data_IF_222393583681
#
_entry.id   IF_222393583681
#
_cell.length_a   1.000
_cell.length_b   1.000
_cell.length_c   1.000
_cell.angle_alpha   90.00
_cell.angle_beta   90.00
_cell.angle_gamma   90.00
#
_symmetry.space_group_name_H-M   'P 1'
#
loop_
_entity.id
_entity.type
_entity.pdbx_description
1 polymer ?
#
# COMPACT_ATOMS: atom_id res chain seq x y z
N UNK A 1 -31.81 9.03 -16.53
CA UNK A 1 -32.11 8.07 -15.36
C UNK A 1 -30.87 7.62 -15.33
N UNK A 2 -29.44 7.73 -15.82
CA UNK A 2 -28.12 7.03 -15.40
C UNK A 2 -27.18 8.44 -14.43
N UNK A 3 -27.93 9.49 -14.40
CA UNK A 3 -27.09 10.37 -13.71
C UNK A 3 -27.33 10.15 -12.42
N UNK A 4 -28.08 10.09 -11.56
CA UNK A 4 -28.51 9.45 -9.73
C UNK A 4 -27.57 9.02 -9.33
N UNK A 5 -27.40 7.67 -10.54
CA UNK A 5 -26.79 6.30 -9.45
C UNK A 5 -24.78 6.69 -9.81
N UNK A 6 -24.81 7.66 -10.47
CA UNK A 6 -23.03 8.26 -10.73
C UNK A 6 -22.80 8.88 -9.50
N UNK A 7 -23.63 10.18 -8.97
CA UNK A 7 -23.77 11.19 -7.91
C UNK A 7 -24.07 10.18 -6.69
N UNK A 8 -24.34 9.23 -6.59
CA UNK A 8 -25.03 8.59 -5.84
C UNK A 8 -23.39 7.46 -4.93
N UNK A 9 -22.87 6.88 -6.11
CA UNK A 9 -21.55 6.14 -6.20
C UNK A 9 -20.54 7.12 -5.50
N UNK A 10 -20.59 8.14 -5.85
CA UNK A 10 -19.30 9.38 -5.93
C UNK A 10 -19.49 9.71 -4.34
N UNK A 11 -20.89 10.31 -3.93
CA UNK A 11 -21.42 10.39 -2.33
C UNK A 11 -21.09 9.12 -1.36
N UNK A 12 -21.46 8.18 -2.14
CA UNK A 12 -20.70 6.64 -1.41
C UNK A 12 -19.45 6.96 -0.97
N UNK A 13 -18.63 6.62 -2.40
CA UNK A 13 -17.23 6.56 -2.21
C UNK A 13 -16.23 8.14 -1.01
N UNK A 14 -16.71 9.25 -1.45
CA UNK A 14 -16.99 10.88 -1.04
C UNK A 14 -16.91 10.42 0.77
N UNK A 15 -18.25 9.68 1.15
CA UNK A 15 -18.64 9.41 2.44
C UNK A 15 -17.64 8.38 3.63
N UNK A 16 -17.31 7.40 2.73
CA UNK A 16 -17.01 6.68 3.02
C UNK A 16 -14.80 6.84 3.54
N UNK A 17 -14.51 7.84 2.59
CA UNK A 17 -13.28 8.94 2.78
C UNK A 17 -13.77 9.81 3.63
N UNK A 18 -14.29 10.18 3.93
CA UNK A 18 -14.29 11.59 5.02
C UNK A 18 -14.91 10.42 6.56
N UNK A 19 -15.65 9.56 6.73
CA UNK A 19 -15.29 8.34 7.74
C UNK A 19 -14.15 7.81 8.32
N UNK A 20 -13.26 7.68 7.06
CA UNK A 20 -11.92 7.29 7.36
C UNK A 20 -11.25 8.46 7.84
N UNK A 21 -11.23 9.57 7.32
CA UNK A 21 -10.67 11.18 7.85
C UNK A 21 -10.27 11.04 9.01
N UNK A 22 -12.16 11.25 9.39
CA UNK A 22 -12.63 11.84 10.70
C UNK A 22 -12.32 10.46 12.16
N UNK A 23 -11.71 9.24 11.62
CA UNK A 23 -11.36 7.97 12.81
C UNK A 23 -9.84 8.52 13.19
N UNK A 24 -9.34 9.07 12.21
CA UNK A 24 -7.98 9.15 12.64
C UNK A 24 -7.65 10.04 13.86
N UNK A 25 -6.81 9.27 14.62
CA UNK A 25 -6.45 9.87 15.93
C UNK A 25 -5.60 11.62 15.24
N UNK A 26 -5.20 12.43 16.20
CA UNK A 26 -4.37 13.89 15.99
C UNK A 26 -2.62 13.19 15.84
N UNK A 27 -2.77 11.92 16.99
CA UNK A 27 -1.30 11.07 16.43
C UNK A 27 -1.02 10.73 14.89
N UNK A 28 -1.66 10.09 14.32
CA UNK A 28 -1.61 9.59 12.83
C UNK A 28 -1.91 10.76 12.06
N UNK A 29 -2.48 11.72 12.25
CA UNK A 29 -2.49 13.05 11.23
C UNK A 29 -0.71 13.59 11.26
N UNK A 30 -0.38 13.61 12.72
CA UNK A 30 1.22 13.88 13.09
C UNK A 30 2.25 13.10 12.54
N UNK A 31 2.03 11.84 12.35
CA UNK A 31 2.73 10.68 12.20
C UNK A 31 2.77 10.94 11.07
N UNK A 32 1.97 10.81 9.79
CA UNK A 32 1.91 10.74 8.52
C UNK A 32 2.31 12.12 7.39
N UNK A 33 2.51 13.47 8.77
CA UNK A 33 3.11 14.54 8.18
C UNK A 33 4.50 13.96 8.37
N UNK A 34 4.54 14.37 9.46
CA UNK A 34 6.27 14.29 10.04
C UNK A 34 7.38 12.80 8.70
N UNK A 35 6.52 12.07 8.73
CA UNK A 35 7.19 10.79 8.18
C UNK A 35 7.14 11.17 6.76
N UNK A 36 6.06 11.93 5.86
CA UNK A 36 5.89 12.42 4.69
C UNK A 36 7.13 13.93 4.34
N UNK A 37 7.18 14.46 5.64
CA UNK A 37 8.15 15.71 5.42
C UNK A 37 9.68 14.83 5.71
N UNK A 38 10.22 13.71 6.46
CA UNK A 38 11.17 13.04 6.12
C UNK A 38 11.64 12.45 5.26
N UNK A 39 10.68 11.97 4.31
CA UNK A 39 11.29 11.37 3.17
C UNK A 39 11.32 12.53 1.96
N UNK A 40 11.24 13.54 2.39
CA UNK A 40 11.78 14.94 1.29
C UNK A 40 13.12 15.03 1.20
N UNK A 41 13.47 15.63 0.21
CA UNK A 41 14.57 16.49 -0.12
C UNK A 41 14.86 17.71 -0.13
N UNK A 42 13.65 18.08 1.21
CA UNK A 42 13.89 19.52 1.23
C UNK A 42 14.09 19.48 2.86
N UNK A 43 13.86 18.17 3.64
CA UNK A 43 14.72 17.79 5.02
C UNK A 43 15.91 17.60 5.12
N UNK A 44 16.16 16.81 3.58
CA UNK A 44 17.83 16.50 4.06
C UNK A 44 18.95 18.17 3.49
N UNK A 45 17.95 18.92 2.70
CA UNK A 45 18.70 20.27 2.50
C UNK A 45 18.67 21.23 3.86
N UNK A 46 17.87 21.06 4.63
CA UNK A 46 17.46 21.67 5.65
C UNK A 46 18.58 21.01 6.98
N UNK A 47 18.65 20.10 6.78
CA UNK A 47 19.65 19.50 7.56
C UNK A 47 21.19 19.64 7.57
N UNK A 48 21.62 19.70 6.65
CA UNK A 48 22.71 19.97 6.00
C UNK A 48 22.77 21.48 5.72
N UNK A 49 21.84 22.28 6.06
CA UNK A 49 22.54 23.88 6.19
C UNK A 49 22.70 24.05 8.00
N UNK A 50 21.35 23.10 8.53
CA UNK A 50 21.63 23.12 10.07
C UNK A 50 22.94 23.16 10.66
N UNK A 51 23.49 21.23 10.08
CA UNK A 51 24.60 20.91 10.67
C UNK A 51 26.03 22.35 10.09
N UNK A 52 25.83 22.47 8.72
CA UNK A 52 26.98 23.44 8.18
C UNK A 52 27.11 24.41 8.89
N UNK A 53 25.75 24.70 9.43
CA UNK A 53 25.67 26.39 10.64
C UNK A 53 26.26 26.31 11.99
N UNK A 54 25.70 24.83 11.88
CA UNK A 54 26.41 24.46 13.69
C UNK A 54 27.85 24.56 13.98
N UNK A 55 28.81 23.72 12.78
CA UNK A 55 29.86 23.77 13.13
C UNK A 55 30.47 24.75 12.29
N UNK A 56 30.15 26.03 11.44
CA UNK A 56 30.54 27.08 11.41
C UNK A 56 30.62 28.15 12.64
N UNK A 57 29.92 27.78 13.31
CA UNK A 57 29.53 28.53 15.00
C UNK A 57 30.11 27.80 15.77
N UNK A 58 30.42 27.04 16.02
CA UNK A 58 31.39 26.15 16.61
C UNK A 58 32.56 26.27 16.51
N UNK A 59 33.03 26.81 15.26
CA UNK A 59 34.90 25.97 14.51
C UNK A 59 34.91 27.62 14.02
N UNK A 60 34.18 29.06 14.01
CA UNK A 60 34.64 29.93 13.84
C UNK A 60 35.18 30.74 15.18
N UNK A 61 36.11 31.75 15.53
CA UNK A 61 35.84 32.49 16.93
C UNK A 61 35.53 33.62 16.35
N UNK A 62 34.61 33.71 15.92
CA UNK A 62 33.91 35.03 15.44
C UNK A 62 32.94 35.57 16.71
N UNK A 63 32.89 34.61 17.68
CA UNK A 63 32.32 34.97 19.21
C UNK A 63 33.18 35.11 20.23
N UNK A 64 33.55 35.91 21.37
CA UNK A 64 34.24 35.55 22.28
C UNK A 64 33.12 34.57 23.46
N UNK A 65 32.34 33.70 22.61
CA UNK A 65 31.91 33.02 23.61
C UNK A 65 32.31 31.69 23.58
N UNK A 66 32.53 30.81 24.95
CA UNK A 66 33.22 29.96 25.05
C UNK A 66 32.89 29.11 24.10
N UNK A 67 33.44 27.85 23.23
CA UNK A 67 32.90 27.04 22.75
C UNK A 67 32.07 26.41 23.24
N UNK A 68 30.56 26.14 22.56
CA UNK A 68 29.52 25.61 23.25
C UNK A 68 29.27 23.90 23.35
N UNK A 69 29.63 23.38 21.90
CA UNK A 69 30.18 22.32 21.03
C UNK A 69 31.32 21.74 20.86
N UNK A 70 32.87 21.57 21.48
CA UNK A 70 34.23 21.78 20.71
C UNK A 70 33.81 20.04 20.21
N UNK A 71 34.65 20.52 18.89
CA UNK A 71 35.05 18.67 17.87
C UNK A 71 35.29 17.91 19.34
N UNK A 72 34.34 16.60 19.48
CA UNK A 72 33.92 16.20 18.41
C UNK A 72 32.47 16.48 18.03
N UNK A 73 32.03 17.53 18.70
CA UNK A 73 30.44 17.98 18.68
C UNK A 73 29.70 16.49 19.21
N UNK A 74 29.80 16.28 20.71
CA UNK A 74 29.05 15.75 21.30
C UNK A 74 27.66 15.83 21.50
N UNK A 75 27.31 17.25 21.08
CA UNK A 75 25.54 17.70 21.59
C UNK A 75 25.00 17.34 20.47
N UNK A 76 25.25 18.18 19.74
CA UNK A 76 25.04 17.78 17.98
C UNK A 76 24.72 16.37 17.69
N UNK A 77 25.72 15.31 18.04
CA UNK A 77 25.33 14.01 17.72
C UNK A 77 24.30 13.20 18.51
N UNK A 78 24.57 13.92 19.92
CA UNK A 78 23.28 12.99 20.71
C UNK A 78 22.05 13.71 19.92
N UNK A 79 21.90 14.77 19.79
CA UNK A 79 20.55 15.66 19.35
C UNK A 79 20.43 14.56 17.92
N UNK A 80 21.11 14.56 17.23
CA UNK A 80 21.01 13.71 15.82
C UNK A 80 20.70 12.47 15.54
N UNK A 81 21.14 11.59 17.01
CA UNK A 81 20.92 10.50 17.20
C UNK A 81 19.69 9.79 17.88
N UNK A 82 19.07 10.89 18.40
CA UNK A 82 17.47 11.10 19.26
C UNK A 82 16.52 11.44 18.07
N UNK A 83 16.78 12.20 17.18
CA UNK A 83 15.89 12.65 15.84
C UNK A 83 15.70 11.91 15.35
N UNK A 84 16.83 10.91 14.75
CA UNK A 84 16.71 10.01 13.92
C UNK A 84 16.30 8.36 14.17
N UNK A 85 16.20 8.04 15.74
CA UNK A 85 15.11 6.99 16.58
C UNK A 85 13.92 7.21 16.38
N UNK A 86 13.12 9.30 16.59
CA UNK A 86 12.08 9.24 16.29
C UNK A 86 11.72 8.71 15.07
N UNK A 87 12.29 9.71 14.37
CA UNK A 87 12.12 9.40 12.65
C UNK A 87 12.35 7.88 11.88
N UNK A 88 13.10 7.35 12.44
CA UNK A 88 12.74 5.93 12.14
C UNK A 88 11.34 5.06 12.59
N UNK A 89 11.06 5.21 13.73
CA UNK A 89 9.85 5.15 14.52
C UNK A 89 8.56 5.76 13.71
N UNK A 90 8.91 6.88 13.70
CA UNK A 90 7.42 7.14 12.49
C UNK A 90 7.18 6.46 11.45
N UNK A 91 8.76 6.56 10.58
CA UNK A 91 8.75 5.40 9.26
C UNK A 91 7.55 4.25 9.42
N UNK A 92 8.74 3.23 10.45
CA UNK A 92 7.85 2.47 10.89
C UNK A 92 6.67 2.11 10.82
N UNK A 93 5.60 3.10 11.88
CA UNK A 93 4.47 3.17 11.89
C UNK A 93 3.63 3.70 10.32
N UNK A 94 4.40 4.60 9.78
CA UNK A 94 3.79 4.85 8.42
C UNK A 94 3.51 3.68 7.44
N UNK A 95 5.11 2.74 7.52
CA UNK A 95 4.97 1.53 6.66
C UNK A 95 4.11 0.38 7.41
N UNK A 96 3.86 0.44 8.17
CA UNK A 96 3.36 -0.72 9.02
C UNK A 96 2.20 -0.41 8.47
N UNK A 97 1.17 0.77 8.57
CA UNK A 97 -0.33 1.63 7.97
C UNK A 97 -0.44 1.26 6.76
N UNK A 98 0.37 1.29 6.29
CA UNK A 98 0.59 1.09 4.56
C UNK A 98 0.26 -0.18 4.31
N UNK A 99 0.82 -1.13 4.57
CA UNK A 99 1.27 -2.46 4.60
C UNK A 99 -0.42 -3.28 4.89
N UNK A 100 -0.32 -2.89 5.73
CA UNK A 100 -1.98 -2.99 6.71
C UNK A 100 -3.14 -2.91 5.57
N UNK A 101 -3.26 -1.83 5.24
CA UNK A 101 -3.71 -1.16 3.95
C UNK A 101 -4.05 -1.67 2.64
N UNK A 102 -2.24 -2.77 2.21
CA UNK A 102 -2.14 -3.27 1.19
C UNK A 102 -2.84 -4.84 1.22
N UNK A 103 -2.45 -4.85 2.65
CA UNK A 103 -3.04 -6.88 2.38
C UNK A 103 -4.58 -6.48 2.74
N UNK A 104 -5.16 -5.52 2.96
CA UNK A 104 -7.27 -5.07 2.88
C UNK A 104 -7.04 -4.74 1.61
N UNK A 105 -6.48 -4.43 0.87
CA UNK A 105 -6.77 -4.21 -0.34
C UNK A 105 -6.67 -5.22 -1.30
N UNK A 106 -5.65 -6.16 -1.18
CA UNK A 106 -5.11 -7.61 -1.69
C UNK A 106 -6.44 -8.39 -1.69
N UNK A 107 -6.92 -8.71 -0.89
CA UNK A 107 -7.73 -9.56 0.20
C UNK A 107 -9.39 -8.98 -0.73
N UNK A 108 -9.94 -7.70 -0.76
CA UNK A 108 -10.78 -7.66 -2.05
C UNK A 108 -10.14 -7.68 -3.02
N UNK A 109 -9.18 -7.36 -3.60
CA UNK A 109 -9.19 -7.59 -4.91
C UNK A 109 -9.66 -8.82 -5.28
N UNK A 110 -9.00 -10.17 -4.41
CA UNK A 110 -8.96 -11.44 -4.67
C UNK A 110 -10.22 -11.72 -4.41
N UNK A 111 -11.53 -10.91 -3.84
CA UNK A 111 -13.04 -11.43 -3.51
C UNK A 111 -13.47 -10.78 -5.20
N UNK A 112 -13.23 -9.47 -5.54
CA UNK A 112 -13.87 -9.26 -6.70
C UNK A 112 -13.08 -10.04 -7.62
N UNK A 113 -12.05 -10.68 -7.99
CA UNK A 113 -11.36 -11.81 -8.70
C UNK A 113 -12.01 -13.11 -8.76
N UNK A 114 -12.58 -13.74 -7.90
CA UNK A 114 -13.27 -15.08 -7.33
C UNK A 114 -14.86 -14.70 -8.01
N UNK A 115 -15.26 -13.56 -7.92
CA UNK A 115 -16.54 -13.30 -8.19
C UNK A 115 -16.74 -13.16 -9.78
N UNK A 116 -15.81 -12.58 -10.22
CA UNK A 116 -15.13 -12.00 -11.63
C UNK A 116 -15.20 -13.65 -12.59
N UNK A 117 -14.49 -14.24 -11.93
CA UNK A 117 -14.19 -15.64 -12.56
C UNK A 117 -15.61 -16.44 -12.42
N UNK A 118 -16.51 -16.53 -11.25
CA UNK A 118 -17.65 -17.18 -11.18
C UNK A 118 -18.83 -16.58 -11.91
N UNK A 119 -18.75 -15.60 -12.07
CA UNK A 119 -19.54 -15.02 -13.30
C UNK A 119 -19.25 -14.88 -14.85
N UNK A 120 -17.91 -14.94 -15.15
CA UNK A 120 -17.29 -15.62 -16.23
C UNK A 120 -17.69 -16.72 -16.31
N UNK A 121 -17.59 -18.42 -15.95
CA UNK A 121 -17.86 -19.26 -15.69
C UNK A 121 -19.10 -19.71 -16.15
N UNK A 122 -20.13 -18.91 -15.64
CA UNK A 122 -21.86 -18.72 -15.50
C UNK A 122 -22.08 -18.17 -17.24
N UNK A 123 -21.21 -17.11 -17.32
CA UNK A 123 -21.31 -16.49 -19.13
C UNK A 123 -20.88 -17.83 -19.90
N UNK A 124 -20.15 -18.47 -19.76
CA UNK A 124 -19.63 -19.26 -20.20
C UNK A 124 -20.78 -20.97 -20.46
N UNK A 125 -20.84 -21.11 -19.51
CA UNK A 125 -21.75 -22.29 -19.47
C UNK A 125 -23.21 -21.50 -19.89
N UNK A 126 -23.56 -20.87 -19.91
CA UNK A 126 -24.93 -20.48 -20.57
C UNK A 126 -24.44 -20.25 -22.33
N UNK A 127 -23.49 -19.54 -22.57
CA UNK A 127 -22.70 -20.09 -23.93
C UNK A 127 -22.79 -21.31 -24.65
N UNK A 128 -22.10 -22.35 -23.49
CA UNK A 128 -22.25 -23.62 -24.43
C UNK A 128 -23.54 -24.51 -23.84
N UNK A 129 -24.42 -24.00 -23.42
CA UNK A 129 -26.28 -24.10 -23.68
C UNK A 129 -26.27 -23.80 -24.76
N UNK A 130 -26.16 -22.39 -24.84
CA UNK A 130 -27.20 -21.36 -26.51
C UNK A 130 -26.40 -22.65 -27.53
N UNK A 131 -24.78 -22.31 -27.53
CA UNK A 131 -24.16 -23.12 -29.11
C UNK A 131 -24.77 -24.54 -28.83
N UNK A 132 -25.29 -25.51 -28.22
CA UNK A 132 -25.72 -27.16 -28.06
C UNK A 132 -26.95 -27.11 -28.70
N UNK A 133 -27.94 -25.82 -28.64
CA UNK A 133 -29.29 -25.30 -28.67
C UNK A 133 -28.90 -25.00 -30.63
N UNK A 134 -28.18 -24.06 -30.84
CA UNK A 134 -27.99 -24.15 -31.97
C UNK A 134 -27.40 -24.44 -33.04
N UNK A 135 -27.55 -26.37 -32.81
CA UNK A 135 -26.61 -27.22 -33.14
C UNK A 135 -25.09 -27.60 -33.68
N UNK A 136 -24.23 -26.66 -32.78
CA UNK A 136 -23.22 -26.53 -32.67
C UNK A 136 -22.29 -27.25 -31.44
N UNK A 137 -23.14 -28.28 -31.06
CA UNK A 137 -22.39 -29.23 -30.07
C UNK A 137 -20.93 -29.35 -30.28
N UNK A 138 -20.42 -29.86 -31.05
CA UNK A 138 -19.40 -30.13 -31.61
C UNK A 138 -18.51 -29.17 -30.72
N UNK A 139 -18.51 -27.86 -30.59
CA UNK A 139 -17.62 -26.61 -30.54
C UNK A 139 -18.01 -26.56 -28.60
N UNK A 140 -19.21 -26.57 -28.24
CA UNK A 140 -19.62 -26.88 -27.32
C UNK A 140 -19.21 -28.32 -26.30
N UNK A 141 -18.98 -28.98 -26.99
CA UNK A 141 -18.13 -30.23 -26.45
C UNK A 141 -16.65 -30.26 -25.99
N UNK A 142 -15.98 -28.91 -26.78
CA UNK A 142 -14.63 -29.01 -27.07
C UNK A 142 -13.86 -29.20 -25.86
N UNK A 143 -12.92 -29.89 -25.03
CA UNK A 143 -12.33 -30.37 -24.19
C UNK A 143 -12.13 -28.50 -23.73
N UNK A 144 -11.09 -27.62 -23.85
CA UNK A 144 -10.56 -26.89 -23.77
C UNK A 144 -12.14 -25.84 -22.98
N UNK A 145 -12.81 -25.76 -24.42
CA UNK A 145 -13.96 -24.85 -23.43
C UNK A 145 -15.04 -25.65 -22.13
N UNK A 146 -14.79 -26.88 -22.52
CA UNK A 146 -15.46 -27.55 -21.25
C UNK A 146 -14.44 -27.32 -19.53
N UNK A 147 -13.29 -27.78 -19.53
CA UNK A 147 -12.74 -27.10 -18.55
C UNK A 147 -12.74 -25.75 -18.40
N UNK A 148 -12.49 -24.41 -19.20
CA UNK A 148 -12.99 -23.03 -18.72
C UNK A 148 -14.29 -22.74 -18.02
N UNK A 149 -15.39 -23.64 -18.45
CA UNK A 149 -16.43 -23.54 -17.81
C UNK A 149 -16.69 -24.42 -16.22
N UNK A 150 -16.01 -25.12 -16.24
CA UNK A 150 -15.56 -25.96 -14.61
C UNK A 150 -15.10 -24.60 -14.07
N UNK A 151 -15.75 -24.90 -12.64
CA UNK A 151 -15.37 -24.10 -11.65
C UNK A 151 -13.96 -24.63 -11.27
N UNK A 152 -13.13 -23.47 -11.34
CA UNK A 152 -11.60 -23.86 -10.77
C UNK A 152 -11.54 -23.46 -9.38
N UNK A 153 -11.59 -24.47 -8.79
CA UNK A 153 -11.36 -24.93 -7.23
C UNK A 153 -10.05 -23.96 -6.74
N UNK A 154 -10.43 -23.13 -5.47
CA UNK A 154 -9.23 -21.85 -5.18
C UNK A 154 -8.75 -22.56 -4.23
N UNK A 155 -9.34 -23.72 -3.60
CA UNK A 155 -8.48 -24.72 -2.83
C UNK A 155 -7.35 -25.38 -3.08
N UNK A 156 -8.26 -26.24 -4.57
CA UNK A 156 -6.86 -26.68 -5.04
C UNK A 156 -5.96 -26.67 -6.10
N UNK A 157 -6.17 -25.14 -6.65
CA UNK A 157 -5.37 -24.17 -6.71
C UNK A 157 -4.20 -23.20 -5.82
N UNK A 158 -4.71 -23.12 -4.76
CA UNK A 158 -3.70 -23.29 -3.27
C UNK A 158 -2.68 -24.49 -2.95
N UNK A 159 -3.51 -25.38 -3.10
CA UNK A 159 -2.55 -26.63 -2.49
C UNK A 159 -1.63 -27.11 -3.44
N UNK A 160 -2.39 -26.86 -4.82
CA UNK A 160 -1.15 -27.02 -6.25
C UNK A 160 0.14 -26.59 -6.39
N UNK A 161 -0.26 -25.02 -5.66
CA UNK A 161 0.67 -24.24 -5.75
C UNK A 161 1.93 -24.77 -3.84
N UNK A 162 0.85 -24.87 -3.48
CA UNK A 162 2.06 -24.83 -2.22
C UNK A 162 2.89 -26.50 -2.11
N UNK A 163 1.85 -27.37 -2.82
CA UNK A 163 2.94 -28.63 -3.40
C UNK A 163 4.40 -28.53 -4.14
N UNK A 164 3.52 -27.35 -5.57
CA UNK A 164 4.33 -27.06 -6.54
C UNK A 164 5.68 -26.29 -5.70
N UNK A 165 5.67 -25.35 -5.08
CA UNK A 165 6.55 -24.58 -4.08
C UNK A 165 7.31 -25.41 -3.09
N UNK A 166 6.86 -26.80 -2.44
CA UNK A 166 7.80 -27.53 -1.47
C UNK A 166 8.62 -28.75 -2.39
N UNK A 167 7.77 -28.72 -3.68
CA UNK A 167 8.83 -29.49 -4.53
C UNK A 167 9.83 -28.93 -5.17
N UNK A 168 10.09 -27.67 -4.87
CA UNK A 168 11.03 -26.90 -5.52
C UNK A 168 12.62 -26.41 -4.46
N UNK A 169 12.05 -26.88 -3.03
CA UNK A 169 13.08 -26.74 -2.27
C UNK A 169 13.92 -28.39 -1.70
#
# INVERSE_FOLDING_TARGET
>A
MSQSHVQEHIDLIAKHEQDFLSRRTRAEKLSDEVAGFAGSLAFVGLHLVIFAAWITLNSLKITQLHHFDPPPYSLLSTIVALEALLLASFILIRQSRIGRRGDERDHLMLQILLLSEREITAVLEMSRQLAKQAGLGRVADQPEIKELSEQTSIEDMAKNIQENIQAAE
#
